data_IF_107772090200
#
_entry.id   IF_107772090200
#
_cell.length_a   1.000
_cell.length_b   1.000
_cell.length_c   1.000
_cell.angle_alpha   90.00
_cell.angle_beta   90.00
_cell.angle_gamma   90.00
#
_symmetry.space_group_name_H-M   'P 1'
#
loop_
_entity.id
_entity.type
_entity.pdbx_description
1 polymer ?
#
# COMPACT_ATOMS: atom_id res chain seq x y z
N UNK A 1 -23.38 -4.53 -28.48
CA UNK A 1 -22.25 -5.28 -28.55
C UNK A 1 -21.17 -4.92 -27.73
N UNK A 2 -20.19 -5.31 -26.98
CA UNK A 2 -19.24 -5.39 -26.34
C UNK A 2 -17.96 -4.94 -26.79
N UNK A 3 -17.83 -3.48 -26.47
CA UNK A 3 -16.55 -3.24 -27.01
C UNK A 3 -15.15 -3.56 -26.27
N UNK A 4 -14.88 -4.57 -27.09
CA UNK A 4 -13.40 -5.69 -26.81
C UNK A 4 -11.93 -4.67 -27.11
N UNK A 5 -11.68 -3.30 -26.43
CA UNK A 5 -10.63 -2.72 -27.04
C UNK A 5 -10.15 -2.48 -25.29
N UNK A 6 -9.45 -3.10 -24.19
CA UNK A 6 -8.68 -2.91 -23.47
C UNK A 6 -7.57 -1.88 -23.89
N UNK A 7 -7.36 -1.03 -24.25
CA UNK A 7 -6.60 -0.19 -24.79
C UNK A 7 -5.36 0.38 -23.58
N UNK A 8 -4.39 -0.15 -24.36
CA UNK A 8 -3.51 -0.16 -22.76
C UNK A 8 -2.75 1.34 -23.08
N UNK A 9 -3.41 2.22 -22.26
CA UNK A 9 -2.91 4.50 -22.11
C UNK A 9 -1.11 4.05 -23.06
N UNK A 10 -0.74 3.17 -22.12
CA UNK A 10 1.21 3.37 -22.20
C UNK A 10 1.34 1.97 -21.75
N UNK A 11 2.95 1.20 -22.37
CA UNK A 11 3.49 0.52 -21.76
C UNK A 11 4.61 0.81 -21.31
N UNK A 12 5.49 0.05 -19.75
CA UNK A 12 5.80 0.26 -18.70
C UNK A 12 6.75 -1.21 -18.58
N UNK A 13 8.11 -0.64 -17.90
CA UNK A 13 8.90 -1.60 -17.71
C UNK A 13 8.39 -3.04 -16.90
N UNK A 14 8.68 -4.19 -17.49
CA UNK A 14 8.14 -5.47 -17.75
C UNK A 14 7.05 -6.03 -18.14
N UNK A 15 6.41 -5.01 -19.07
CA UNK A 15 5.51 -5.16 -19.43
C UNK A 15 6.00 -6.42 -21.04
N UNK A 16 5.33 -7.48 -21.49
CA UNK A 16 5.98 -8.26 -22.36
C UNK A 16 5.00 -7.99 -23.89
N UNK A 17 5.38 -7.33 -24.91
CA UNK A 17 5.25 -7.17 -26.34
C UNK A 17 5.65 -8.16 -27.62
N UNK A 18 4.14 -8.34 -28.35
CA UNK A 18 4.04 -9.31 -29.77
C UNK A 18 4.19 -7.94 -30.39
N UNK A 19 5.13 -8.29 -31.33
CA UNK A 19 5.95 -7.25 -32.51
C UNK A 19 5.87 -8.08 -33.52
N UNK A 20 4.99 -7.93 -34.69
CA UNK A 20 4.76 -8.75 -35.71
C UNK A 20 5.06 -7.62 -37.20
N UNK A 21 6.06 -7.45 -38.12
CA UNK A 21 6.34 -6.77 -38.93
C UNK A 21 5.99 -7.20 -39.99
N UNK A 22 5.53 -6.92 -40.73
CA UNK A 22 4.59 -7.39 -42.43
C UNK A 22 5.23 -6.64 -43.27
N UNK A 23 5.84 -8.12 -44.07
CA UNK A 23 6.25 -7.49 -45.34
C UNK A 23 7.14 -8.26 -46.13
N UNK A 24 7.81 -8.13 -47.18
CA UNK A 24 9.05 -9.11 -47.80
C UNK A 24 10.11 -9.29 -46.91
N UNK A 25 10.55 -10.62 -46.10
CA UNK A 25 11.57 -10.39 -44.98
C UNK A 25 11.01 -10.16 -43.33
N UNK A 26 9.76 -9.93 -43.29
CA UNK A 26 9.07 -9.75 -41.90
C UNK A 26 9.81 -10.33 -41.05
N UNK A 27 9.32 -10.36 -39.69
CA UNK A 27 9.74 -10.69 -38.37
C UNK A 27 8.84 -10.94 -37.46
N UNK A 28 8.96 -11.85 -36.43
CA UNK A 28 7.79 -11.86 -35.36
C UNK A 28 8.73 -11.89 -34.03
N UNK A 29 8.45 -10.90 -33.03
CA UNK A 29 9.52 -11.17 -31.82
C UNK A 29 8.41 -10.49 -30.58
N UNK A 30 8.50 -11.84 -29.62
CA UNK A 30 8.46 -11.51 -28.39
C UNK A 30 9.40 -10.70 -27.38
N UNK A 31 9.09 -9.47 -27.44
CA UNK A 31 10.33 -8.67 -26.40
C UNK A 31 9.36 -7.88 -25.08
N UNK A 32 10.38 -7.73 -24.22
CA UNK A 32 10.21 -7.59 -22.56
C UNK A 32 10.58 -6.23 -22.72
N UNK A 33 10.00 -5.25 -22.28
CA UNK A 33 10.66 -3.75 -21.73
C UNK A 33 11.41 -3.99 -20.78
N UNK A 34 12.81 -3.49 -20.78
CA UNK A 34 13.50 -3.88 -20.07
C UNK A 34 12.73 -2.77 -18.78
N UNK A 35 14.17 -2.57 -17.48
CA UNK A 35 14.22 -1.54 -16.78
C UNK A 35 14.67 -0.06 -16.99
N UNK A 36 15.10 0.15 -17.98
CA UNK A 36 15.07 1.60 -18.51
C UNK A 36 14.27 2.04 -19.48
N UNK A 37 13.10 1.09 -19.59
CA UNK A 37 11.96 1.05 -20.71
C UNK A 37 12.52 0.65 -21.86
N UNK A 38 13.45 0.14 -22.16
CA UNK A 38 13.48 -0.26 -23.91
C UNK A 38 12.92 -1.39 -24.12
N UNK A 39 13.35 -1.66 -25.81
CA UNK A 39 12.71 -3.08 -25.61
C UNK A 39 14.34 -3.35 -27.64
N UNK A 40 14.47 -4.52 -27.40
CA UNK A 40 15.19 -4.56 -28.82
C UNK A 40 14.79 -5.55 -29.63
N UNK A 41 14.68 -4.77 -30.91
CA UNK A 41 13.49 -5.02 -32.40
C UNK A 41 14.50 -5.74 -32.76
N UNK A 42 14.18 -6.59 -34.12
CA UNK A 42 14.72 -7.32 -35.03
C UNK A 42 15.06 -6.00 -35.96
N UNK A 43 16.57 -5.97 -36.31
CA UNK A 43 16.65 -5.12 -37.79
C UNK A 43 17.25 -3.24 -37.15
N UNK A 44 16.27 -2.97 -36.10
CA UNK A 44 16.24 -1.51 -35.49
C UNK A 44 17.53 -1.49 -34.34
N UNK A 45 17.19 -2.76 -33.12
CA UNK A 45 18.19 -2.55 -32.07
C UNK A 45 17.10 -2.05 -31.06
N UNK A 46 17.42 -1.53 -30.07
CA UNK A 46 17.41 -1.44 -28.98
C UNK A 46 16.60 0.03 -29.39
N UNK A 47 15.28 0.66 -28.79
CA UNK A 47 14.37 1.34 -28.66
C UNK A 47 13.54 1.49 -27.42
N UNK A 48 13.19 3.35 -27.10
CA UNK A 48 12.38 3.12 -25.82
C UNK A 48 10.95 3.11 -26.22
N UNK A 49 10.13 2.33 -25.16
CA UNK A 49 9.37 2.08 -25.50
C UNK A 49 8.10 2.50 -24.05
N UNK A 50 9.03 2.59 -22.92
CA UNK A 50 8.16 2.87 -21.93
C UNK A 50 7.65 4.10 -22.29
N UNK A 51 5.96 4.36 -21.67
CA UNK A 51 5.14 5.59 -21.82
C UNK A 51 5.08 6.10 -23.34
N UNK A 52 4.91 4.96 -24.07
CA UNK A 52 4.02 5.06 -25.50
C UNK A 52 3.31 3.80 -25.94
N UNK A 53 2.00 4.11 -26.56
CA UNK A 53 1.18 3.66 -26.44
C UNK A 53 1.48 2.14 -27.87
N UNK A 54 0.85 0.93 -27.96
CA UNK A 54 1.13 -0.13 -28.66
C UNK A 54 1.30 0.84 -29.68
N UNK A 55 0.31 1.09 -30.79
CA UNK A 55 0.51 2.15 -31.54
C UNK A 55 1.70 2.76 -32.09
N UNK A 56 1.77 3.75 -31.59
CA UNK A 56 3.12 4.55 -31.15
C UNK A 56 4.43 3.90 -31.45
N UNK A 57 4.47 2.81 -30.89
CA UNK A 57 5.65 1.51 -31.14
C UNK A 57 5.62 0.93 -32.19
N UNK A 58 4.73 1.13 -32.89
CA UNK A 58 4.21 0.28 -33.78
C UNK A 58 5.04 0.90 -35.08
N UNK A 59 4.17 2.56 -34.97
CA UNK A 59 4.33 3.65 -35.75
C UNK A 59 6.14 3.80 -35.91
N UNK A 60 7.41 3.78 -34.58
CA UNK A 60 8.19 4.62 -34.61
C UNK A 60 8.81 2.96 -35.46
N UNK A 61 8.70 1.83 -35.29
CA UNK A 61 9.47 0.40 -35.61
C UNK A 61 9.22 0.53 -36.79
N UNK A 62 8.25 0.97 -37.84
CA UNK A 62 8.10 1.26 -39.10
C UNK A 62 8.60 2.12 -39.25
N UNK A 63 8.93 3.38 -38.90
CA UNK A 63 9.97 4.46 -39.33
C UNK A 63 11.31 4.33 -39.22
N UNK A 64 11.76 3.55 -38.38
CA UNK A 64 12.89 3.09 -37.98
C UNK A 64 14.01 2.05 -39.05
N UNK A 65 12.61 1.28 -39.92
CA UNK A 65 12.92 0.14 -40.44
C UNK A 65 13.20 0.80 -42.22
N UNK A 66 12.11 1.97 -42.30
CA UNK A 66 12.40 2.74 -43.52
C UNK A 66 13.38 3.09 -43.54
N UNK A 67 13.73 4.15 -42.38
CA UNK A 67 15.08 5.18 -42.50
C UNK A 67 16.52 3.93 -42.43
N UNK A 68 16.78 3.13 -42.38
CA UNK A 68 17.94 2.15 -42.20
C UNK A 68 17.79 1.39 -43.26
N UNK A 69 16.77 1.55 -44.53
CA UNK A 69 16.33 0.86 -46.25
C UNK A 69 16.37 -0.63 -45.56
N UNK A 70 16.02 -1.24 -44.54
CA UNK A 70 15.24 -2.61 -44.65
C UNK A 70 14.10 -3.25 -45.35
N UNK A 71 13.12 -2.01 -45.41
CA UNK A 71 11.24 -2.24 -45.48
C UNK A 71 11.35 -0.53 -45.65
N UNK A 72 10.75 -0.30 -47.05
CA UNK A 72 10.40 0.55 -47.70
C UNK A 72 8.36 0.89 -46.90
N UNK A 73 7.97 -0.19 -47.19
CA UNK A 73 6.31 -0.14 -46.57
C UNK A 73 5.84 -1.28 -45.51
N UNK A 74 6.90 -1.04 -44.43
CA UNK A 74 6.75 -2.14 -43.16
C UNK A 74 5.36 -1.69 -42.17
N UNK A 75 4.11 -2.65 -42.23
CA UNK A 75 3.33 -2.37 -41.14
C UNK A 75 3.30 -3.40 -40.04
N UNK A 76 3.38 -2.77 -39.47
CA UNK A 76 4.25 -2.90 -37.45
C UNK A 76 2.95 -3.03 -36.77
N UNK A 77 2.27 -4.60 -36.53
CA UNK A 77 1.24 -4.63 -35.57
C UNK A 77 2.33 -4.84 -33.88
N UNK A 78 1.49 -3.93 -32.83
CA UNK A 78 2.17 -4.65 -31.87
C UNK A 78 0.80 -4.83 -30.36
N UNK A 79 1.07 -5.81 -29.91
CA UNK A 79 0.12 -6.28 -29.19
C UNK A 79 0.71 -5.94 -27.39
N UNK A 80 0.30 -6.04 -26.18
CA UNK A 80 0.68 -6.25 -25.11
C UNK A 80 0.15 -7.75 -24.98
N UNK A 81 0.83 -8.93 -24.44
CA UNK A 81 0.50 -10.27 -24.23
C UNK A 81 0.44 -9.88 -22.66
N UNK A 82 1.66 -9.39 -21.82
CA UNK A 82 1.76 -9.29 -20.38
C UNK A 82 1.60 -7.84 -19.80
N UNK A 83 0.93 -7.83 -19.13
CA UNK A 83 1.05 -6.12 -18.50
C UNK A 83 1.11 -6.30 -17.06
N UNK A 84 2.59 -6.00 -16.74
CA UNK A 84 3.36 -6.55 -15.21
C UNK A 84 3.89 -4.80 -14.21
N UNK A 85 3.90 -3.75 -15.64
CA UNK A 85 4.14 -2.73 -14.84
C UNK A 85 3.31 -2.03 -14.02
N UNK A 86 2.18 -2.07 -14.84
CA UNK A 86 0.79 -1.41 -14.17
C UNK A 86 -0.07 -2.45 -13.15
N UNK A 87 0.48 -2.43 -11.82
CA UNK A 87 0.20 -3.08 -10.59
C UNK A 87 0.02 -1.70 -9.59
N UNK A 88 -0.46 -2.21 -8.69
CA UNK A 88 -0.43 -1.60 -7.40
C UNK A 88 -0.59 -2.69 -6.12
N UNK A 89 0.47 -2.87 -5.29
CA UNK A 89 0.47 -3.84 -3.82
C UNK A 89 -0.01 -3.31 -2.86
N UNK A 90 -0.99 -4.57 -2.62
CA UNK A 90 -1.43 -4.14 -0.85
C UNK A 90 -1.08 -5.23 -0.16
N UNK A 91 -0.71 -4.47 0.99
CA UNK A 91 0.37 -5.41 2.20
C UNK A 91 -0.65 -5.35 3.51
N UNK A 92 -0.25 -6.26 4.28
CA UNK A 92 -0.50 -5.87 5.88
C UNK A 92 -2.18 -6.21 6.29
N UNK A 93 -2.62 -5.89 6.70
CA UNK A 93 -4.00 -6.32 8.31
C UNK A 93 -4.99 -6.53 6.57
N UNK A 94 -5.12 -7.12 5.64
CA UNK A 94 -6.11 -7.09 4.83
C UNK A 94 -6.57 -8.63 4.31
N UNK A 95 -7.61 -9.14 3.82
CA UNK A 95 -7.92 -10.45 3.65
C UNK A 95 -7.13 -11.05 2.36
N UNK A 96 -6.77 -10.84 1.72
CA UNK A 96 -5.65 -10.62 0.64
C UNK A 96 -4.78 -10.02 0.08
N UNK A 97 -3.70 -9.52 0.89
CA UNK A 97 -2.59 -9.10 0.67
C UNK A 97 -2.04 -9.83 -0.92
N UNK A 98 -1.56 -8.53 -2.05
CA UNK A 98 -0.80 -9.21 -3.09
C UNK A 98 -1.25 -8.31 -3.91
N UNK A 99 -1.24 -8.09 -4.88
CA UNK A 99 -0.60 -7.11 -6.34
C UNK A 99 -2.04 -7.09 -7.57
N UNK A 100 -2.68 -6.60 -7.43
CA UNK A 100 -3.73 -6.15 -8.02
C UNK A 100 -3.80 -5.11 -9.26
N UNK A 101 -3.94 -5.39 -10.63
CA UNK A 101 -3.91 -4.73 -11.80
C UNK A 101 -4.76 -3.13 -11.93
N UNK A 102 -3.83 -2.71 -12.29
CA UNK A 102 -4.23 -0.87 -12.30
C UNK A 102 -5.12 -1.03 -13.37
N UNK A 103 -6.16 -0.79 -13.50
CA UNK A 103 -7.22 -0.91 -14.83
C UNK A 103 -7.86 0.58 -14.75
N UNK A 104 -7.30 1.59 -15.79
CA UNK A 104 -7.66 3.31 -15.81
C UNK A 104 -7.87 3.86 -14.76
N UNK A 105 -8.70 3.39 -13.51
CA UNK A 105 -8.74 4.11 -12.21
C UNK A 105 -8.96 3.04 -11.42
N UNK A 106 -8.24 3.38 -10.22
CA UNK A 106 -8.11 2.51 -8.66
C UNK A 106 -8.06 3.46 -7.90
N UNK A 107 -8.77 3.43 -6.66
CA UNK A 107 -8.85 3.97 -5.89
C UNK A 107 -8.56 3.18 -4.67
N UNK A 108 -8.23 3.44 -3.37
CA UNK A 108 -7.85 2.96 -1.83
C UNK A 108 -8.72 2.23 -1.77
N UNK A 109 -9.97 2.66 -1.55
CA UNK A 109 -11.63 2.17 -0.91
C UNK A 109 -11.55 1.02 -1.80
N UNK A 110 -11.46 1.26 -3.64
CA UNK A 110 -11.62 -0.33 -4.31
C UNK A 110 -10.81 -1.10 -4.31
N UNK A 111 -9.43 -0.41 -4.10
CA UNK A 111 -7.92 -1.63 -3.98
C UNK A 111 -8.70 -2.35 -2.32
N UNK A 112 -8.86 -2.07 -1.23
CA UNK A 112 -9.28 -2.92 0.11
C UNK A 112 -10.46 -3.34 -0.47
N UNK A 113 -11.66 -3.35 -1.12
CA UNK A 113 -12.72 -4.22 -0.99
C UNK A 113 -12.23 -5.08 -2.08
N UNK A 114 -11.11 -4.95 -3.52
CA UNK A 114 -11.12 -5.97 -3.92
C UNK A 114 -9.83 -6.92 -3.33
N UNK A 115 -9.16 -6.34 -2.15
CA UNK A 115 -8.57 -7.04 -1.05
C UNK A 115 -9.28 -7.87 -0.36
N UNK A 116 -10.61 -7.82 -0.23
CA UNK A 116 -12.15 -8.46 0.82
C UNK A 116 -11.62 -7.68 2.22
N UNK A 117 -11.33 -6.36 2.14
CA UNK A 117 -11.74 -5.49 3.19
C UNK A 117 -10.35 -5.64 3.79
N UNK A 118 -10.21 -4.56 5.11
CA UNK A 118 -9.44 -4.80 5.64
C UNK A 118 -9.66 -5.86 7.17
N UNK A 119 -8.60 -6.81 8.21
CA UNK A 119 -9.24 -7.90 8.55
C UNK A 119 -9.18 -7.45 10.22
N UNK A 120 -9.94 -7.40 10.83
CA UNK A 120 -10.53 -7.27 12.63
C UNK A 120 -9.51 -7.02 13.14
N UNK A 121 -8.06 -7.47 13.15
CA UNK A 121 -6.81 -6.28 13.52
C UNK A 121 -6.24 -6.12 13.03
N UNK A 122 -6.94 -4.72 11.91
CA UNK A 122 -6.44 -3.97 11.12
C UNK A 122 -6.41 -2.48 11.93
N UNK A 123 -4.98 -1.75 12.09
CA UNK A 123 -5.55 -0.37 11.95
C UNK A 123 -6.14 0.53 11.32
N UNK A 124 -6.81 1.52 11.53
CA UNK A 124 -7.58 2.53 11.22
C UNK A 124 -6.99 3.60 9.73
N UNK A 125 -5.56 3.08 9.66
CA UNK A 125 -4.78 3.98 9.35
C UNK A 125 -3.76 3.31 8.12
N UNK A 126 -4.00 3.24 6.78
CA UNK A 126 -3.53 2.51 6.07
C UNK A 126 -1.84 3.92 6.11
N UNK A 127 -0.59 3.25 5.11
CA UNK A 127 0.31 3.74 4.65
C UNK A 127 0.46 3.90 3.22
N UNK A 128 0.39 4.77 2.36
CA UNK A 128 0.40 4.58 0.73
C UNK A 128 2.36 5.18 0.64
N UNK A 129 2.94 4.22 0.36
CA UNK A 129 4.58 4.10 -0.40
C UNK A 129 4.50 4.45 -1.99
N UNK A 130 4.42 5.83 -2.11
CA UNK A 130 4.55 6.58 -3.75
C UNK A 130 5.87 6.70 -4.14
N UNK A 131 6.63 6.32 -4.98
CA UNK A 131 8.03 6.78 -5.32
C UNK A 131 7.81 7.99 -6.68
N UNK A 132 8.31 8.89 -6.02
CA UNK A 132 8.39 10.28 -6.60
C UNK A 132 9.61 10.45 -6.72
N UNK A 133 10.79 10.69 -8.33
CA UNK A 133 11.57 11.35 -8.65
C UNK A 133 12.67 10.40 -7.76
N UNK A 134 12.49 8.74 -7.88
CA UNK A 134 13.84 8.36 -7.41
C UNK A 134 13.57 8.65 -5.55
N UNK A 135 12.59 9.35 -4.94
CA UNK A 135 12.52 9.09 -3.41
C UNK A 135 11.19 8.58 -3.14
N UNK A 136 10.95 7.82 -1.90
CA UNK A 136 9.77 7.31 -1.42
C UNK A 136 9.21 7.97 -0.54
N UNK A 137 8.12 8.57 -0.85
CA UNK A 137 7.17 9.42 -0.07
C UNK A 137 6.10 8.34 0.78
N UNK A 138 5.80 8.52 1.99
CA UNK A 138 5.26 7.87 2.63
C UNK A 138 3.89 8.75 3.26
N UNK A 139 2.84 8.67 2.55
CA UNK A 139 1.48 9.25 2.78
C UNK A 139 0.58 8.07 3.94
N UNK A 140 -0.06 8.55 5.25
CA UNK A 140 -0.89 8.37 6.17
C UNK A 140 -2.24 8.44 5.19
N UNK A 141 -3.02 7.27 5.19
CA UNK A 141 -4.40 7.08 4.48
C UNK A 141 -5.37 6.78 5.52
N UNK A 142 -6.41 7.82 6.19
CA UNK A 142 -7.49 7.25 6.88
C UNK A 142 -8.55 6.41 6.56
N UNK A 143 -8.60 5.07 6.91
CA UNK A 143 -9.66 4.27 6.51
C UNK A 143 -11.01 4.30 6.71
N UNK A 144 -10.73 5.18 8.07
CA UNK A 144 -12.47 5.26 9.38
C UNK A 144 -12.02 6.86 9.35
N UNK A 145 -12.91 7.16 9.70
CA UNK A 145 -13.67 8.13 10.72
C UNK A 145 -14.27 7.86 12.18
N UNK A 146 -14.02 6.61 12.34
CA UNK A 146 -14.59 5.94 14.02
C UNK A 146 -13.82 6.92 14.85
N UNK A 147 -12.60 7.05 15.03
CA UNK A 147 -12.09 7.76 16.24
C UNK A 147 -11.99 9.37 15.70
N UNK A 148 -12.27 9.84 15.00
CA UNK A 148 -12.18 11.01 14.73
C UNK A 148 -13.19 11.42 13.58
N UNK A 149 -14.34 11.78 14.18
CA UNK A 149 -15.67 11.84 13.02
C UNK A 149 -15.83 13.31 11.98
N UNK A 150 -15.02 14.50 12.36
CA UNK A 150 -14.62 15.10 11.78
C UNK A 150 -13.32 14.72 11.07
N UNK A 151 -12.44 14.23 10.43
CA UNK A 151 -12.31 13.67 9.44
C UNK A 151 -12.76 12.49 8.40
N UNK A 152 -12.02 13.31 6.94
CA UNK A 152 -13.13 12.53 5.94
C UNK A 152 -12.04 11.16 5.70
N UNK A 153 -12.64 10.38 5.59
CA UNK A 153 -12.39 8.79 5.08
C UNK A 153 -11.49 9.05 3.79
N UNK A 154 -10.21 8.99 3.81
CA UNK A 154 -9.17 9.48 2.21
C UNK A 154 -9.28 8.57 1.26
N UNK A 155 -10.09 8.63 0.18
CA UNK A 155 -10.15 7.97 -0.98
C UNK A 155 -9.19 8.29 -2.05
N UNK A 156 -7.79 8.03 -2.19
CA UNK A 156 -6.87 8.45 -3.00
C UNK A 156 -6.89 7.51 -4.45
N UNK A 157 -6.83 8.19 -4.98
CA UNK A 157 -6.28 7.60 -6.54
C UNK A 157 -5.04 6.63 -6.63
N UNK A 158 -4.86 5.35 -7.07
CA UNK A 158 -3.35 4.61 -6.82
C UNK A 158 -2.99 4.93 -8.30
N UNK A 159 -1.62 4.74 -8.38
CA UNK A 159 -0.82 5.15 -9.64
C UNK A 159 0.17 3.87 -9.49
N UNK A 160 0.43 3.20 -10.62
CA UNK A 160 1.67 1.81 -10.80
C UNK A 160 2.39 2.07 -10.19
N UNK A 161 2.77 0.44 -9.50
CA UNK A 161 4.13 0.91 -7.99
C UNK A 161 3.59 1.31 -7.31
N UNK A 162 2.66 1.65 -6.72
CA UNK A 162 1.74 1.72 -5.55
C UNK A 162 2.30 1.08 -4.58
N UNK A 163 2.52 1.26 -3.62
CA UNK A 163 1.85 0.18 -2.22
C UNK A 163 1.32 0.68 -0.66
N UNK A 164 0.25 0.25 -1.02
CA UNK A 164 -0.59 0.38 -0.18
C UNK A 164 0.02 -0.58 0.91
N UNK A 165 0.61 -0.61 2.57
CA UNK A 165 0.49 -0.86 3.71
C UNK A 165 -0.75 -0.71 4.75
N UNK A 166 -1.47 -1.89 5.12
CA UNK A 166 -2.30 -1.99 6.58
C UNK A 166 -1.72 -2.53 7.52
N UNK A 167 -1.46 -1.66 8.70
CA UNK A 167 -0.82 -2.34 9.74
C UNK A 167 -1.99 -3.01 10.69
N UNK A 168 -0.97 -3.77 11.01
CA UNK A 168 -2.47 -4.48 12.07
C UNK A 168 -2.41 -3.20 13.22
N UNK A 169 -3.57 -3.56 14.22
CA UNK A 169 -3.98 -1.93 15.47
C UNK A 169 -3.31 -2.59 16.32
N UNK A 170 -2.36 -1.40 17.02
CA UNK A 170 -1.21 -1.28 17.73
C UNK A 170 -2.53 -1.49 19.13
N UNK A 171 -1.90 -2.26 20.04
CA UNK A 171 -2.77 -2.09 21.37
C UNK A 171 -1.70 -1.93 22.79
N UNK A 172 -2.41 -1.52 23.36
CA UNK A 172 -2.14 -1.24 25.06
C UNK A 172 -2.91 -2.22 26.15
N UNK A 173 -2.39 -2.29 27.19
CA UNK A 173 -3.11 -3.57 27.97
C UNK A 173 -3.25 -3.27 29.15
N UNK A 174 -4.47 -3.06 30.26
CA UNK A 174 -5.30 -2.71 31.38
C UNK A 174 -5.12 -3.70 31.54
N UNK A 175 -4.56 -4.08 33.51
CA UNK A 175 -5.18 -4.95 34.30
C UNK A 175 -5.08 -4.69 35.44
N UNK A 176 -5.41 -5.54 36.48
CA UNK A 176 -6.14 -4.87 38.02
C UNK A 176 -7.65 -4.59 38.33
N UNK A 177 -7.54 -3.41 39.20
CA UNK A 177 -9.12 -3.03 39.84
C UNK A 177 -9.37 -2.04 38.59
N UNK A 178 -9.77 -2.31 37.24
CA UNK A 178 -10.43 -1.90 36.62
C UNK A 178 -11.90 -2.33 36.65
N UNK A 179 -12.70 -1.41 35.72
CA UNK A 179 -14.21 -1.98 35.31
C UNK A 179 -13.84 -3.22 34.28
N UNK A 180 -12.77 -3.77 33.01
CA UNK A 180 -12.81 -4.58 32.76
C UNK A 180 -11.47 -4.28 32.13
N UNK A 181 -11.02 -5.20 32.69
CA UNK A 181 -8.96 -5.48 32.20
C UNK A 181 -9.23 -6.48 31.27
N UNK A 182 -8.39 -5.76 30.15
CA UNK A 182 -7.95 -6.73 28.60
C UNK A 182 -7.11 -5.64 27.97
N UNK A 183 -7.16 -6.15 26.41
CA UNK A 183 -6.21 -5.42 25.56
C UNK A 183 -7.36 -4.63 24.68
N UNK A 184 -6.30 -3.01 24.41
CA UNK A 184 -7.27 -2.14 23.62
C UNK A 184 -6.50 -1.52 22.89
N UNK A 185 -7.42 -0.86 21.80
CA UNK A 185 -6.66 -0.16 20.63
C UNK A 185 -6.11 0.90 20.96
N UNK A 186 -4.59 1.21 20.10
CA UNK A 186 -3.99 2.45 21.02
C UNK A 186 -5.05 3.47 20.18
N UNK A 187 -5.45 4.48 20.91
CA UNK A 187 -6.06 6.32 19.94
C UNK A 187 -4.82 7.20 19.61
N UNK A 188 -5.18 8.50 18.98
CA UNK A 188 -4.75 9.50 19.29
C UNK A 188 -4.98 9.98 20.15
N UNK A 189 -3.42 10.68 20.66
CA UNK A 189 -3.37 11.24 22.40
C UNK A 189 -3.47 10.35 23.66
N UNK A 190 -3.76 9.43 23.67
CA UNK A 190 -4.08 8.30 24.80
C UNK A 190 -3.15 8.30 25.43
N UNK A 191 -3.36 8.77 27.16
CA UNK A 191 -2.93 9.12 28.35
C UNK A 191 -3.29 7.78 29.14
N UNK A 192 -3.04 7.62 30.27
CA UNK A 192 -3.17 6.86 31.59
C UNK A 192 -4.77 7.14 31.83
N UNK A 193 -5.22 8.31 32.37
CA UNK A 193 -6.34 8.56 32.25
C UNK A 193 -7.37 7.81 31.14
N UNK A 194 -7.36 7.90 29.96
CA UNK A 194 -8.54 7.71 28.91
C UNK A 194 -8.02 6.08 28.85
N UNK A 195 -6.65 5.79 28.86
CA UNK A 195 -6.66 4.35 29.11
C UNK A 195 -7.51 3.60 30.14
N UNK A 196 -7.53 4.26 31.61
CA UNK A 196 -8.66 3.85 32.26
C UNK A 196 -10.05 3.52 32.08
N UNK A 197 -10.16 4.71 31.01
CA UNK A 197 -11.48 5.52 30.94
C UNK A 197 -11.99 4.10 29.95
N UNK A 198 -11.60 3.78 28.98
CA UNK A 198 -11.85 2.86 27.86
C UNK A 198 -11.77 1.57 28.74
N UNK A 199 -11.02 1.05 29.42
CA UNK A 199 -11.06 -0.02 30.47
C UNK A 199 -12.25 -0.10 31.43
N UNK A 200 -13.22 0.89 31.40
CA UNK A 200 -14.71 1.14 31.96
C UNK A 200 -14.12 1.61 33.40
N UNK A 201 -13.24 2.33 33.86
CA UNK A 201 -12.90 3.05 34.98
C UNK A 201 -12.12 2.46 36.25
N UNK A 202 -12.30 3.27 36.96
CA UNK A 202 -11.84 2.49 38.37
C UNK A 202 -12.93 1.72 38.93
N UNK A 203 -12.49 0.70 39.59
CA UNK A 203 -13.42 -0.04 40.70
C UNK A 203 -13.52 0.52 42.09
N UNK A 204 -14.62 0.28 43.17
CA UNK A 204 -14.93 1.52 44.25
C UNK A 204 -13.62 0.72 44.70
N UNK A 205 -12.96 -0.48 44.63
CA UNK A 205 -11.47 -0.90 45.36
C UNK A 205 -10.16 -0.62 44.88
N UNK A 206 -10.38 -0.15 44.16
CA UNK A 206 -8.93 1.01 43.09
C UNK A 206 -8.20 2.01 43.74
N UNK A 207 -6.95 2.53 44.12
CA UNK A 207 -6.45 2.63 44.25
C UNK A 207 -5.63 3.81 43.24
N UNK A 208 -6.23 5.33 43.38
CA UNK A 208 -5.67 5.92 42.36
C UNK A 208 -3.98 6.91 42.40
N UNK A 209 -3.61 5.85 43.74
CA UNK A 209 -2.39 6.31 43.95
C UNK A 209 -1.35 5.29 43.37
N UNK A 210 -1.96 4.12 43.16
CA UNK A 210 -1.41 3.02 42.66
C UNK A 210 -1.41 2.32 41.24
N UNK A 211 -1.17 3.55 40.45
CA UNK A 211 -1.40 3.07 39.21
C UNK A 211 0.47 3.25 38.92
N UNK A 212 -0.03 1.65 37.98
CA UNK A 212 1.73 1.39 37.14
C UNK A 212 1.75 1.42 35.86
N UNK A 213 2.85 2.37 35.22
CA UNK A 213 3.01 1.96 33.75
C UNK A 213 3.90 1.12 33.43
N UNK A 214 4.09 0.28 32.85
CA UNK A 214 5.27 -0.46 32.46
C UNK A 214 5.00 -0.98 30.89
N UNK A 215 6.25 -0.70 30.73
CA UNK A 215 6.51 0.07 29.56
C UNK A 215 7.91 -0.94 29.07
N UNK A 216 7.80 -2.16 27.87
CA UNK A 216 8.91 -2.96 27.67
C UNK A 216 10.17 -1.68 26.76
N UNK A 217 11.15 -1.79 27.54
CA UNK A 217 12.45 -1.17 26.73
C UNK A 217 12.81 -1.86 25.54
N UNK A 218 12.78 -1.47 24.17
CA UNK A 218 13.36 -1.50 23.25
C UNK A 218 14.23 -2.50 23.08
N UNK A 219 15.63 -1.71 23.61
CA UNK A 219 16.68 -1.71 23.71
C UNK A 219 17.42 -2.82 24.57
N UNK A 220 16.84 -2.97 26.01
CA UNK A 220 16.67 -3.72 26.73
C UNK A 220 16.48 -5.16 27.01
N UNK A 221 15.56 -4.92 26.44
CA UNK A 221 14.16 -6.44 26.21
C UNK A 221 13.81 -6.10 27.51
N UNK A 222 14.08 -5.70 28.70
CA UNK A 222 13.36 -5.30 29.94
C UNK A 222 12.24 -4.46 30.19
N UNK A 223 11.60 -5.10 31.15
CA UNK A 223 10.19 -4.51 31.82
C UNK A 223 10.69 -3.64 32.73
N UNK A 224 10.37 -2.11 32.17
CA UNK A 224 10.56 -0.94 33.16
C UNK A 224 9.34 -0.97 34.18
N UNK A 225 8.79 -0.78 35.26
CA UNK A 225 7.81 0.12 36.02
C UNK A 225 7.98 0.93 36.89
N UNK A 226 7.30 1.80 36.38
CA UNK A 226 7.35 3.07 36.94
C UNK A 226 5.46 3.49 37.45
N UNK A 227 5.46 4.54 38.77
CA UNK A 227 4.38 5.19 39.31
C UNK A 227 3.93 5.93 38.22
N UNK A 228 2.64 6.06 37.34
CA UNK A 228 1.97 6.54 36.69
C UNK A 228 1.39 7.73 36.72
N UNK A 229 1.34 8.86 36.46
CA UNK A 229 0.85 10.20 36.51
C UNK A 229 -0.45 9.84 35.25
N UNK A 230 -1.96 10.36 35.68
CA UNK A 230 -3.11 10.19 34.79
C UNK A 230 -2.89 11.12 33.31
N UNK A 231 -1.51 11.94 33.21
CA UNK A 231 -1.42 12.59 32.19
C UNK A 231 -0.63 11.75 31.77
N UNK A 232 0.34 10.88 31.78
CA UNK A 232 1.43 10.28 31.13
C UNK A 232 0.87 9.60 29.71
N UNK A 233 1.75 9.64 28.64
CA UNK A 233 1.31 9.46 27.46
C UNK A 233 1.35 7.57 27.52
N UNK A 234 0.70 6.99 26.86
CA UNK A 234 0.88 5.44 26.79
C UNK A 234 0.66 5.31 25.28
N UNK A 235 1.66 4.62 25.51
CA UNK A 235 2.46 3.99 24.10
C UNK A 235 1.61 2.52 23.62
N UNK A 236 1.94 2.22 22.40
CA UNK A 236 1.74 0.58 21.79
C UNK A 236 2.66 -0.36 22.55
N UNK A 237 1.80 -1.24 23.14
CA UNK A 237 2.70 -2.70 23.94
C UNK A 237 2.93 -1.99 25.85
N UNK A 238 2.63 -0.43 25.93
CA UNK A 238 2.36 -0.26 27.09
C UNK A 238 1.17 -1.26 28.08
N UNK A 239 1.42 -1.68 29.07
CA UNK A 239 0.70 -2.19 30.08
C UNK A 239 0.29 -1.28 31.52
N UNK A 240 -0.59 -0.61 31.42
CA UNK A 240 -1.77 0.22 32.72
C UNK A 240 -2.08 -1.27 33.71
N UNK A 241 -1.69 -0.92 34.91
CA UNK A 241 -1.67 -1.44 36.28
C UNK A 241 -2.32 -0.96 37.02
N UNK A 242 -3.19 -0.88 37.96
CA UNK A 242 -3.98 -0.68 38.79
C UNK A 242 -4.40 -1.24 39.96
N UNK A 243 -3.57 -1.05 40.74
CA UNK A 243 -3.46 -1.78 42.40
C UNK A 243 -4.89 -1.63 43.40
N UNK A 244 -5.12 -2.45 44.09
CA UNK A 244 -5.97 -2.19 45.27
C UNK A 244 -5.55 -1.17 46.38
N UNK A 245 -6.47 -0.34 46.90
CA UNK A 245 -6.73 0.32 47.97
C UNK A 245 -5.92 -1.11 49.30
N UNK A 246 -5.05 -1.04 50.38
CA UNK A 246 -4.94 -1.29 51.22
C UNK A 246 -5.17 -0.09 51.85
N UNK A 247 -5.94 -0.38 53.09
CA UNK A 247 -6.80 -0.10 53.92
C UNK A 247 -6.66 1.61 54.26
#
# INVERSE_FOLDING_TARGET
MPDSSGSIASVGPGDTLAISIMGPGGANANVTVDADGKIVVPFVGTMQAAGKTPAAIGQQIADALRTRGYLEHAQVAVEVLAVRSRVVSILGSVARPGRYALTNHLSLLELLALAGGSTADAGNTAVLIRRVDDKQERIPLYLDNSQHPSRDIQDTDLKANDIVFVPKVQKFYVYGEVGKPGAYPVEDRLNVMRAIAIAGGLTPRSSDRRIQLEHMDEATGKLGSEQANLTDPVRPGDVVRVGERIF
#
